data_IF_892759084377
#
_entry.id   IF_892759084377
#
_cell.length_a   1.000
_cell.length_b   1.000
_cell.length_c   1.000
_cell.angle_alpha   90.00
_cell.angle_beta   90.00
_cell.angle_gamma   90.00
#
_symmetry.space_group_name_H-M   'P 1'
#
loop_
_entity.id
_entity.type
_entity.pdbx_description
1 polymer ?
#
# COMPACT_ATOMS: atom_id res chain seq x y z
N UNK A 1 3.32 55.01 54.75
CA UNK A 1 3.26 54.44 53.23
C UNK A 1 2.83 52.31 53.01
N UNK A 2 1.91 52.19 52.05
CA UNK A 2 0.94 51.42 52.30
C UNK A 2 1.29 50.39 50.91
N UNK A 3 1.70 49.24 51.12
CA UNK A 3 1.90 48.60 50.15
C UNK A 3 1.30 47.49 49.19
N UNK A 4 1.06 48.07 48.20
CA UNK A 4 -0.30 47.48 47.32
C UNK A 4 -0.02 45.86 46.82
N UNK A 5 -0.54 44.79 47.23
CA UNK A 5 -0.88 43.51 47.01
C UNK A 5 -1.33 43.28 45.64
N UNK A 6 0.13 43.16 44.46
CA UNK A 6 -0.38 43.07 43.67
C UNK A 6 -0.35 41.18 43.18
N UNK A 7 -2.03 41.13 43.20
CA UNK A 7 -2.31 39.83 42.76
C UNK A 7 -1.94 39.19 41.09
N UNK A 8 -1.06 38.29 41.42
CA UNK A 8 -0.63 37.95 40.44
C UNK A 8 -1.88 36.75 39.16
N UNK A 9 -2.37 36.70 38.63
CA UNK A 9 -3.08 35.78 38.06
C UNK A 9 -2.39 34.73 36.97
N UNK A 10 -1.78 33.77 37.70
CA UNK A 10 -1.47 32.54 36.88
C UNK A 10 -2.40 32.22 36.21
N UNK A 11 -2.00 32.25 34.62
CA UNK A 11 -3.19 32.16 33.40
C UNK A 11 -2.01 30.49 33.31
N UNK A 12 -2.37 29.30 34.21
CA UNK A 12 -2.33 28.12 33.83
C UNK A 12 -2.36 27.39 32.70
N UNK A 13 -1.75 27.53 31.45
CA UNK A 13 -1.81 27.41 30.14
C UNK A 13 -1.59 25.68 30.34
N UNK A 14 -2.78 24.83 30.68
CA UNK A 14 -3.51 23.17 30.33
C UNK A 14 -2.58 22.77 29.04
N UNK A 15 -1.96 21.73 29.56
CA UNK A 15 -1.93 21.43 27.77
C UNK A 15 -3.24 20.77 27.01
N UNK A 16 -3.45 21.43 26.01
CA UNK A 16 -4.58 20.66 25.07
C UNK A 16 -4.19 19.41 24.54
N UNK A 17 -4.91 18.58 25.25
CA UNK A 17 -4.60 16.94 25.12
C UNK A 17 -5.25 17.03 23.80
N UNK A 18 -4.82 17.09 22.80
CA UNK A 18 -5.27 16.58 21.18
C UNK A 18 -5.35 15.56 21.08
N UNK A 19 -6.94 15.39 21.39
CA UNK A 19 -8.14 13.85 21.18
C UNK A 19 -7.82 13.85 19.99
N UNK A 20 -7.61 12.50 19.56
CA UNK A 20 -6.98 11.64 18.20
C UNK A 20 -8.39 11.91 17.62
N UNK A 21 -8.34 12.77 16.62
CA UNK A 21 -9.65 13.01 15.78
C UNK A 21 -9.89 11.92 14.81
N UNK A 22 -8.46 10.75 14.50
CA UNK A 22 -8.72 9.86 13.94
C UNK A 22 -8.11 8.68 14.46
N UNK A 23 -8.58 7.12 14.66
CA UNK A 23 -8.60 5.94 14.94
C UNK A 23 -8.63 5.23 13.88
N UNK A 24 -7.40 4.72 13.57
CA UNK A 24 -7.47 3.18 12.41
C UNK A 24 -7.56 1.89 13.33
N UNK A 25 -7.86 1.17 12.58
CA UNK A 25 -8.45 -0.26 12.99
C UNK A 25 -8.02 -1.16 11.71
N UNK A 26 -7.02 -2.28 11.93
CA UNK A 26 -6.58 -2.84 10.45
C UNK A 26 -7.10 -4.41 11.10
N UNK A 27 -7.89 -5.27 9.77
CA UNK A 27 -7.96 -6.61 10.33
C UNK A 27 -7.95 -7.23 8.78
N UNK A 28 -7.41 -8.47 9.00
CA UNK A 28 -6.73 -9.50 7.82
C UNK A 28 -7.83 -9.87 7.38
N UNK A 29 -8.45 -10.08 6.31
CA UNK A 29 -9.81 -10.57 6.34
C UNK A 29 -9.14 -11.49 5.16
N UNK A 30 -8.57 -12.20 4.55
CA UNK A 30 -7.54 -13.26 3.94
C UNK A 30 -6.24 -12.95 3.43
N UNK A 31 -5.46 -13.82 3.54
CA UNK A 31 -3.69 -14.24 3.64
C UNK A 31 -3.99 -15.48 3.03
N UNK A 32 -3.49 -15.49 1.70
CA UNK A 32 -3.06 -16.63 0.62
C UNK A 32 -1.85 -16.94 0.09
N UNK A 33 -1.37 -17.40 -0.23
CA UNK A 33 0.34 -17.54 -0.73
C UNK A 33 -0.53 -18.53 -2.32
N UNK A 34 0.28 -18.34 -3.42
CA UNK A 34 0.30 -18.61 -4.73
C UNK A 34 1.16 -18.82 -5.47
N UNK A 35 1.14 -20.00 -6.44
CA UNK A 35 2.44 -20.60 -7.04
C UNK A 35 1.75 -20.21 -8.69
N UNK A 36 2.52 -18.98 -8.89
CA UNK A 36 2.64 -18.84 -10.56
C UNK A 36 3.73 -19.39 -11.54
N UNK A 37 3.71 -19.78 -12.64
CA UNK A 37 4.84 -20.09 -13.80
C UNK A 37 4.89 -18.50 -14.70
N UNK A 38 5.72 -17.83 -14.43
CA UNK A 38 5.66 -16.31 -15.29
C UNK A 38 7.10 -16.42 -16.26
N UNK A 39 6.39 -15.99 -17.32
CA UNK A 39 7.29 -15.87 -18.40
C UNK A 39 8.33 -14.14 -17.85
N UNK A 40 9.45 -14.02 -17.94
CA UNK A 40 10.33 -13.25 -17.58
C UNK A 40 11.76 -12.54 -18.84
N UNK A 41 10.93 -11.94 -19.66
CA UNK A 41 11.37 -11.12 -21.18
C UNK A 41 10.58 -9.78 -20.83
N UNK A 42 11.35 -8.99 -22.20
CA UNK A 42 11.44 -7.60 -22.51
C UNK A 42 10.06 -7.52 -22.60
N UNK A 43 8.32 -8.17 -22.89
CA UNK A 43 7.12 -7.84 -22.84
C UNK A 43 6.55 -7.70 -21.18
N UNK A 44 7.41 -8.60 -20.15
CA UNK A 44 6.59 -8.61 -18.83
C UNK A 44 7.60 -8.30 -17.78
N UNK A 45 9.02 -8.06 -18.08
CA UNK A 45 9.23 -6.99 -16.89
C UNK A 45 9.95 -5.84 -17.98
N UNK A 46 9.51 -4.86 -16.89
CA UNK A 46 9.63 -3.68 -17.73
C UNK A 46 9.90 -2.18 -16.44
N UNK A 47 10.65 -1.52 -17.22
CA UNK A 47 10.34 0.00 -16.50
C UNK A 47 9.77 0.70 -16.58
N UNK A 48 8.78 1.21 -16.35
CA UNK A 48 7.31 1.82 -15.84
C UNK A 48 6.70 3.06 -15.57
N UNK A 49 6.80 4.27 -15.43
CA UNK A 49 5.93 5.61 -14.80
C UNK A 49 4.62 5.32 -14.60
N UNK A 50 3.72 3.97 -15.09
CA UNK A 50 2.55 4.41 -14.90
C UNK A 50 1.75 3.55 -13.71
N UNK A 51 0.91 5.18 -13.08
CA UNK A 51 0.84 5.05 -11.64
C UNK A 51 1.57 5.34 -10.66
N UNK A 52 2.58 5.97 -11.19
CA UNK A 52 3.44 6.38 -9.97
C UNK A 52 4.14 8.05 -10.91
N UNK A 53 5.27 8.64 -10.14
CA UNK A 53 5.94 9.58 -9.85
C UNK A 53 7.11 9.28 -10.71
N UNK A 54 7.92 8.48 -10.86
CA UNK A 54 9.01 7.67 -11.22
C UNK A 54 8.83 6.56 -12.01
N UNK A 55 9.85 5.90 -12.61
CA UNK A 55 9.87 4.91 -13.24
C UNK A 55 10.19 3.77 -12.82
N UNK A 56 9.47 2.86 -12.19
CA UNK A 56 9.74 1.46 -10.95
C UNK A 56 9.87 0.15 -12.15
N UNK A 57 10.77 -0.84 -11.76
CA UNK A 57 11.24 -1.70 -11.80
C UNK A 57 9.60 -2.58 -11.66
N UNK A 58 9.42 -2.93 -13.02
CA UNK A 58 8.06 -4.07 -12.12
C UNK A 58 8.22 -5.01 -13.42
N UNK A 59 6.95 -6.29 -12.86
CA UNK A 59 6.80 -7.45 -13.49
C UNK A 59 5.40 -7.92 -13.85
N UNK A 60 4.68 -8.08 -14.89
CA UNK A 60 3.51 -7.74 -15.08
C UNK A 60 2.73 -9.49 -14.62
N UNK A 61 2.02 -10.01 -14.15
CA UNK A 61 1.68 -10.99 -13.44
C UNK A 61 0.14 -11.16 -13.88
N UNK A 62 -0.18 -11.37 -15.40
CA UNK A 62 -1.83 -11.49 -15.50
C UNK A 62 -2.72 -12.49 -14.38
N UNK A 63 -2.20 -13.43 -14.33
CA UNK A 63 -2.71 -14.59 -13.11
C UNK A 63 -3.07 -13.37 -11.60
N UNK A 64 -3.04 -13.01 -11.56
CA UNK A 64 -3.49 -11.86 -10.46
C UNK A 64 -5.18 -11.59 -10.55
N UNK A 65 -5.33 -11.12 -11.54
CA UNK A 65 -6.60 -11.11 -12.27
C UNK A 65 -7.48 -12.18 -11.20
N UNK A 66 -7.00 -12.99 -11.34
CA UNK A 66 -8.10 -14.57 -10.73
C UNK A 66 -8.03 -14.46 -9.67
N UNK A 67 -7.02 -13.94 -8.46
CA UNK A 67 -6.92 -14.16 -6.94
C UNK A 67 -6.75 -13.20 -6.51
N UNK A 68 -6.77 -11.94 -6.57
CA UNK A 68 -7.02 -10.20 -6.24
C UNK A 68 -8.85 -10.09 -6.34
N UNK A 69 -9.34 -9.39 -5.33
CA UNK A 69 -10.26 -8.40 -5.04
C UNK A 69 -10.50 -7.26 -5.95
N UNK A 70 -9.32 -6.60 -6.23
CA UNK A 70 -8.71 -5.49 -6.43
C UNK A 70 -8.10 -5.91 -7.72
N UNK A 71 -8.39 -4.26 -8.35
CA UNK A 71 -7.77 -4.87 -10.07
C UNK A 71 -6.04 -3.98 -9.56
N UNK A 72 -5.50 -5.18 -9.47
CA UNK A 72 -3.78 -4.41 -9.47
C UNK A 72 -3.41 -3.91 -10.92
N UNK A 73 -3.87 -3.31 -12.15
CA UNK A 73 -3.14 -2.50 -13.14
C UNK A 73 -3.27 -1.23 -12.89
N UNK A 74 -2.16 -0.89 -12.98
CA UNK A 74 -1.72 0.31 -13.45
C UNK A 74 -2.11 1.35 -14.60
N UNK A 75 -2.69 2.36 -14.32
CA UNK A 75 -3.30 2.95 -16.10
C UNK A 75 -2.09 3.06 -16.78
N UNK A 76 -2.71 2.35 -18.04
CA UNK A 76 -2.03 2.05 -19.09
C UNK A 76 -1.19 0.96 -19.03
N UNK A 77 -0.73 0.14 -17.91
CA UNK A 77 -0.09 -1.08 -18.31
C UNK A 77 -1.88 -2.14 -18.67
N UNK A 78 -1.06 -3.40 -19.11
CA UNK A 78 -2.31 -4.24 -20.18
C UNK A 78 -2.35 -5.28 -19.38
N UNK A 79 -1.30 -5.46 -18.12
CA UNK A 79 -1.72 -6.89 -17.26
C UNK A 79 -1.68 -6.03 -15.51
N UNK A 80 -2.28 -7.46 -14.55
CA UNK A 80 -1.62 -6.50 -13.13
C UNK A 80 -0.33 -6.66 -12.93
N UNK A 81 0.11 -5.87 -12.04
CA UNK A 81 1.85 -6.19 -12.01
C UNK A 81 2.23 -5.50 -10.55
N UNK A 82 3.81 -5.77 -10.07
CA UNK A 82 3.98 -5.76 -8.99
C UNK A 82 5.31 -5.09 -9.28
N UNK A 83 6.10 -4.05 -8.24
CA UNK A 83 6.87 -3.23 -8.32
C UNK A 83 8.23 -3.62 -7.24
N UNK A 84 9.40 -3.49 -7.82
CA UNK A 84 10.78 -3.92 -6.85
C UNK A 84 11.23 -2.51 -6.29
N UNK A 85 11.06 -1.16 -7.07
CA UNK A 85 12.20 -0.06 -7.24
C UNK A 85 12.13 0.91 -8.45
N UNK A 86 12.38 2.04 -7.81
CA UNK A 86 13.00 2.91 -9.34
C UNK A 86 13.78 2.62 -9.93
N UNK A 87 14.14 2.58 -10.93
CA UNK A 87 14.86 2.41 -12.43
C UNK A 87 15.83 3.53 -13.21
N UNK A 88 17.41 3.03 -13.29
CA UNK A 88 17.77 3.85 -13.52
C UNK A 88 17.36 4.82 -14.38
N UNK A 89 17.96 6.18 -14.49
CA UNK A 89 19.20 6.73 -14.06
C UNK A 89 18.76 7.14 -13.00
N UNK A 90 17.91 7.10 -12.15
CA UNK A 90 17.23 7.69 -10.98
C UNK A 90 17.25 6.85 -10.00
N UNK A 91 16.99 5.72 -10.32
CA UNK A 91 17.49 4.93 -9.13
C UNK A 91 18.39 3.54 -9.65
N UNK A 92 18.25 2.38 -9.29
CA UNK A 92 19.22 1.18 -9.57
C UNK A 92 18.86 0.07 -10.17
N UNK A 93 17.22 -0.20 -9.92
CA UNK A 93 16.70 -0.96 -10.79
C UNK A 93 17.01 -1.35 -12.60
N UNK A 94 16.86 -2.37 -13.11
CA UNK A 94 17.11 -2.21 -14.50
C UNK A 94 16.44 -3.62 -14.97
N UNK A 95 15.75 -3.99 -16.03
CA UNK A 95 14.78 -5.16 -16.46
C UNK A 95 16.31 -6.48 -16.58
N UNK A 96 17.34 -6.00 -16.37
CA UNK A 96 18.46 -6.88 -16.78
C UNK A 96 18.84 -8.07 -15.52
N UNK A 97 18.44 -7.30 -14.04
CA UNK A 97 18.54 -7.92 -12.86
C UNK A 97 17.46 -8.99 -13.13
N UNK A 98 16.43 -9.00 -14.05
CA UNK A 98 15.38 -9.86 -13.67
C UNK A 98 15.21 -11.05 -15.12
N UNK A 99 15.48 -10.41 -16.73
CA UNK A 99 15.89 -10.58 -17.69
C UNK A 99 16.71 -11.65 -17.55
N UNK A 100 16.88 -13.25 -17.99
CA UNK A 100 17.82 -14.27 -18.05
C UNK A 100 16.96 -15.01 -19.60
N UNK A 101 17.97 -14.62 -20.97
CA UNK A 101 17.73 -15.23 -21.91
C UNK A 101 17.61 -16.93 -21.76
N UNK A 102 18.57 -17.39 -21.06
CA UNK A 102 18.35 -18.71 -20.53
C UNK A 102 18.08 -19.32 -19.89
N UNK A 103 16.73 -18.98 -18.99
CA UNK A 103 15.98 -18.99 -18.07
C UNK A 103 14.79 -17.92 -18.39
N UNK A 104 14.20 -18.19 -19.38
CA UNK A 104 12.82 -16.99 -19.24
C UNK A 104 11.86 -17.26 -18.88
N UNK A 105 11.68 -18.59 -17.87
CA UNK A 105 10.37 -18.68 -17.09
C UNK A 105 10.79 -18.70 -15.56
N UNK A 106 9.88 -18.56 -14.16
CA UNK A 106 9.99 -18.92 -13.19
C UNK A 106 8.89 -19.26 -12.29
N UNK A 107 9.39 -20.07 -12.22
CA UNK A 107 7.61 -20.33 -10.83
C UNK A 107 8.01 -19.40 -9.20
N UNK A 108 7.13 -18.44 -9.17
CA UNK A 108 7.19 -17.36 -8.27
C UNK A 108 6.20 -17.86 -7.21
N UNK A 109 6.66 -17.68 -5.99
CA UNK A 109 5.81 -17.69 -5.34
C UNK A 109 4.86 -16.25 -4.43
N UNK A 110 3.51 -16.38 -4.59
CA UNK A 110 3.14 -14.80 -4.54
C UNK A 110 2.29 -14.82 -3.28
N UNK A 111 2.40 -13.73 -2.24
CA UNK A 111 1.68 -13.70 -1.09
C UNK A 111 0.40 -12.64 -1.67
N UNK A 112 -0.81 -12.82 -1.21
CA UNK A 112 -1.74 -11.84 -1.02
C UNK A 112 -2.58 -11.98 -0.16
N UNK A 113 -2.59 -10.69 0.73
CA UNK A 113 -3.29 -10.26 1.24
C UNK A 113 -4.34 -8.80 1.16
N UNK A 114 -5.42 -9.03 1.85
CA UNK A 114 -6.05 -8.33 2.01
C UNK A 114 -6.90 -7.90 3.54
N UNK A 115 -6.63 -6.96 3.74
CA UNK A 115 -6.93 -6.08 4.40
C UNK A 115 -8.04 -5.09 4.72
N UNK A 116 -8.92 -5.74 6.08
CA UNK A 116 -10.28 -4.30 5.97
C UNK A 116 -9.02 -2.73 7.51
N UNK A 117 -9.34 -1.57 6.87
CA UNK A 117 -9.20 -0.72 7.66
C UNK A 117 -10.19 0.41 7.76
N UNK A 118 -10.53 0.05 9.00
CA UNK A 118 -11.45 0.63 9.68
C UNK A 118 -11.05 2.50 9.84
N UNK A 119 -11.31 3.63 9.44
CA UNK A 119 -11.24 4.43 9.56
C UNK A 119 -12.19 5.28 10.90
N UNK A 120 -12.21 5.53 12.23
CA UNK A 120 -13.31 6.66 12.66
C UNK A 120 -12.71 8.20 12.61
N UNK A 121 -13.62 8.65 12.77
CA UNK A 121 -13.57 10.19 12.06
C UNK A 121 -14.43 10.58 14.31
N UNK A 122 -13.96 10.74 15.35
CA UNK A 122 -14.39 11.27 16.28
C UNK A 122 -15.15 12.17 16.33
N UNK A 123 -14.92 13.08 15.55
CA UNK A 123 -15.65 14.53 15.51
C UNK A 123 -17.01 14.45 14.69
N UNK A 124 -16.61 13.97 13.59
CA UNK A 124 -17.57 13.53 12.74
C UNK A 124 -18.36 12.69 12.82
N UNK A 125 -18.77 11.88 13.49
CA UNK A 125 -18.78 10.36 13.79
C UNK A 125 -19.15 9.39 12.59
N UNK A 126 -18.17 9.37 11.86
CA UNK A 126 -18.08 8.44 10.34
C UNK A 126 -16.89 7.71 10.88
N UNK A 127 -17.39 6.21 10.40
CA UNK A 127 -16.53 5.24 10.28
C UNK A 127 -16.44 4.89 8.61
N UNK A 128 -15.03 5.09 8.21
CA UNK A 128 -15.10 4.61 6.72
C UNK A 128 -13.91 3.43 6.61
N UNK A 129 -14.63 2.67 5.93
CA UNK A 129 -14.12 1.13 5.75
C UNK A 129 -13.72 1.24 4.32
N UNK A 130 -12.47 0.73 4.39
CA UNK A 130 -11.19 0.60 3.12
C UNK A 130 -10.86 -1.15 2.99
N UNK A 131 -10.84 -1.65 1.76
CA UNK A 131 -10.44 -3.40 1.31
C UNK A 131 -8.58 -2.59 0.94
N UNK A 132 -7.88 -3.09 1.86
CA UNK A 132 -6.45 -2.65 1.66
C UNK A 132 -6.31 -3.91 0.74
N UNK A 133 -5.80 -4.20 -0.07
CA UNK A 133 -5.06 -5.59 -0.82
C UNK A 133 -3.39 -5.11 -1.32
N UNK A 134 -2.69 -6.22 -0.80
CA UNK A 134 -1.56 -6.64 -0.45
C UNK A 134 -0.76 -7.26 -1.19
N UNK A 135 0.52 -7.19 -2.15
CA UNK A 135 0.78 -7.97 -3.18
C UNK A 135 2.45 -8.40 -2.59
N UNK A 136 2.89 -9.34 -2.02
CA UNK A 136 4.27 -9.67 -2.23
C UNK A 136 4.88 -10.69 -2.81
N UNK A 137 5.68 -10.66 -3.80
CA UNK A 137 6.74 -11.86 -4.14
C UNK A 137 8.41 -11.57 -4.09
N UNK A 138 8.80 -12.43 -4.55
CA UNK A 138 10.65 -12.57 -4.57
C UNK A 138 10.94 -13.14 -6.11
N UNK A 139 11.63 -12.36 -6.97
CA UNK A 139 12.13 -13.13 -8.26
C UNK A 139 13.36 -12.96 -8.54
N UNK A 140 14.15 -13.70 -8.39
CA UNK A 140 15.62 -13.87 -8.66
C UNK A 140 16.66 -13.27 -7.22
N UNK A 141 16.10 -12.99 -5.84
CA UNK A 141 16.19 -12.32 -5.30
C UNK A 141 15.59 -10.73 -4.93
N UNK A 142 15.29 -10.49 -6.20
CA UNK A 142 14.29 -8.95 -5.80
C UNK A 142 13.10 -9.32 -4.94
N UNK A 143 12.59 -8.69 -4.45
CA UNK A 143 11.55 -8.47 -3.82
C UNK A 143 10.60 -7.64 -4.49
N UNK A 144 9.42 -7.78 -5.13
CA UNK A 144 8.38 -7.54 -5.73
C UNK A 144 7.18 -6.65 -4.26
N UNK A 145 6.39 -5.42 -4.46
CA UNK A 145 5.42 -5.23 -4.18
C UNK A 145 4.02 -4.98 -4.82
N UNK A 146 3.01 -4.79 -4.30
CA UNK A 146 1.98 -3.38 -4.98
C UNK A 146 0.26 -3.63 -3.76
N UNK A 147 0.23 -2.28 -3.98
CA UNK A 147 -0.67 -1.93 -2.66
C UNK A 147 -1.82 -1.21 -3.96
N UNK A 148 -3.20 -2.29 -3.63
CA UNK A 148 -4.31 -1.32 -3.99
C UNK A 148 -5.43 -1.16 -2.69
N UNK A 149 -5.99 0.01 -2.39
CA UNK A 149 -6.65 0.44 -1.89
C UNK A 149 -8.26 0.95 -2.40
N UNK A 150 -9.66 0.35 -1.67
CA UNK A 150 -11.25 0.48 -2.13
C UNK A 150 -11.70 1.15 -1.37
N UNK A 151 -12.39 1.93 -1.39
CA UNK A 151 -13.69 2.26 -0.34
C UNK A 151 -14.57 1.18 -0.30
N UNK A 152 -15.53 0.85 0.82
CA UNK A 152 -16.49 -0.31 0.90
C UNK A 152 -17.16 0.19 0.90
N UNK A 153 -17.64 1.47 1.62
CA UNK A 153 -18.32 2.32 2.45
C UNK A 153 -18.62 3.07 3.60
N UNK A 154 -18.68 4.18 4.14
CA UNK A 154 -19.00 4.22 5.63
C UNK A 154 -20.05 3.20 6.26
N UNK A 155 -19.75 3.45 7.27
CA UNK A 155 -20.68 2.71 8.56
C UNK A 155 -20.88 3.62 9.81
N UNK A 156 -21.78 3.01 10.54
CA UNK A 156 -21.97 3.89 11.48
C UNK A 156 -21.12 3.92 12.76
N UNK A 157 -20.77 5.00 13.46
CA UNK A 157 -19.55 5.34 13.85
C UNK A 157 -19.71 4.15 15.67
N UNK A 158 -20.60 3.85 15.59
CA UNK A 158 -20.46 2.49 16.68
C UNK A 158 -20.38 1.17 16.11
N UNK A 159 -20.25 1.02 14.97
CA UNK A 159 -19.62 -0.42 14.33
C UNK A 159 -18.48 -0.19 13.87
N UNK A 160 -17.84 0.25 14.55
CA UNK A 160 -16.25 1.04 13.53
C UNK A 160 -15.41 0.02 14.82
N UNK A 161 -15.75 -1.48 14.34
CA UNK A 161 -14.80 -2.30 15.35
C UNK A 161 -14.19 -3.97 14.57
#
# INVERSE_FOLDING_TARGET
MKLAALLLILLTTGPLMAQDRFESLEKVLSERVHHFNIELNATTVLCSQAGYSASFLKILIPQLADVTFLDHRNFGAEAPCVAAGECAPIGDRTPGEIIDLLKPTETVEVKVVATRVLTKDNQEKKCNVTLKEEIFTNVRGVPFYHIKSASLNQRNFEDCR
#
